data_IF_485652672417
#
_entry.id   IF_485652672417
#
_cell.length_a   1.000
_cell.length_b   1.000
_cell.length_c   1.000
_cell.angle_alpha   90.00
_cell.angle_beta   90.00
_cell.angle_gamma   90.00
#
_symmetry.space_group_name_H-M   'P 1'
#
loop_
_entity.id
_entity.type
_entity.pdbx_description
1 polymer ?
#
# COMPACT_ATOMS: atom_id res chain seq x y z
N UNK A 1 13.05 -11.21 -9.34
CA UNK A 1 11.52 -11.47 -9.66
C UNK A 1 11.81 -11.44 -11.01
N UNK A 2 10.74 -12.52 -11.37
CA UNK A 2 10.30 -12.18 -13.24
C UNK A 2 9.67 -11.16 -13.82
N UNK A 3 10.31 -10.16 -13.82
CA UNK A 3 9.79 -9.16 -14.10
C UNK A 3 9.41 -9.03 -15.75
N UNK A 4 10.32 -9.96 -16.77
CA UNK A 4 9.57 -9.82 -18.44
C UNK A 4 8.98 -10.97 -18.32
N UNK A 5 7.75 -11.11 -18.75
CA UNK A 5 6.29 -12.40 -19.31
C UNK A 5 7.37 -13.18 -19.95
N UNK A 6 8.41 -12.86 -20.92
CA UNK A 6 9.37 -13.69 -22.05
C UNK A 6 9.67 -14.79 -21.02
N UNK A 7 10.19 -14.56 -20.15
CA UNK A 7 10.64 -15.79 -19.50
C UNK A 7 9.66 -16.69 -18.70
N UNK A 8 8.49 -16.49 -18.66
CA UNK A 8 7.34 -17.20 -18.36
C UNK A 8 7.20 -18.08 -19.39
N UNK A 9 6.87 -17.51 -20.29
CA UNK A 9 6.39 -18.02 -21.90
C UNK A 9 7.84 -18.84 -22.35
N UNK A 10 9.04 -18.73 -22.20
CA UNK A 10 9.30 -19.79 -22.76
C UNK A 10 9.80 -21.07 -22.02
N UNK A 11 9.57 -20.49 -20.74
CA UNK A 11 9.61 -21.78 -19.95
C UNK A 11 8.60 -22.50 -20.25
N UNK A 12 7.09 -22.41 -20.04
CA UNK A 12 6.19 -22.93 -20.34
C UNK A 12 6.20 -23.47 -21.64
N UNK A 13 6.63 -22.95 -22.89
CA UNK A 13 6.96 -23.62 -24.48
C UNK A 13 8.20 -24.47 -24.17
N UNK A 14 9.23 -24.54 -22.84
CA UNK A 14 10.43 -25.85 -22.92
C UNK A 14 9.83 -26.95 -22.72
N UNK A 15 8.51 -26.63 -21.79
CA UNK A 15 7.91 -28.24 -20.75
C UNK A 15 6.68 -29.02 -21.93
N UNK A 16 6.80 -27.89 -23.09
CA UNK A 16 5.70 -28.71 -24.46
C UNK A 16 6.14 -29.61 -24.43
N UNK A 17 7.80 -30.12 -24.81
CA UNK A 17 8.12 -31.66 -25.26
C UNK A 17 8.09 -32.77 -24.47
N UNK A 18 7.77 -32.49 -23.19
CA UNK A 18 7.52 -33.58 -21.69
C UNK A 18 6.00 -33.81 -21.63
N UNK A 19 5.33 -35.27 -21.48
CA UNK A 19 4.15 -35.05 -21.25
C UNK A 19 3.20 -35.09 -20.14
N UNK A 20 4.54 -35.50 -18.56
CA UNK A 20 4.11 -35.41 -17.64
C UNK A 20 5.21 -33.94 -16.94
N UNK A 21 4.51 -33.12 -17.33
CA UNK A 21 5.38 -31.79 -16.62
C UNK A 21 4.95 -31.25 -15.09
N UNK A 22 5.88 -30.77 -14.45
CA UNK A 22 5.35 -29.71 -13.47
C UNK A 22 6.04 -28.98 -13.26
N UNK A 23 4.79 -27.65 -13.07
CA UNK A 23 5.76 -26.43 -13.02
C UNK A 23 5.27 -25.92 -11.97
N UNK A 24 6.67 -25.18 -11.37
CA UNK A 24 5.89 -24.57 -9.53
C UNK A 24 6.25 -23.33 -10.24
N UNK A 25 5.23 -22.40 -10.01
CA UNK A 25 5.46 -20.71 -9.84
C UNK A 25 5.68 -20.56 -8.51
N UNK A 26 6.47 -20.30 -7.91
CA UNK A 26 6.63 -19.13 -6.29
C UNK A 26 6.54 -18.12 -6.38
N UNK A 27 5.93 -17.65 -6.02
CA UNK A 27 5.88 -15.77 -6.08
C UNK A 27 5.37 -15.36 -5.13
N UNK A 28 6.01 -13.65 -4.74
CA UNK A 28 4.95 -12.79 -3.40
C UNK A 28 4.69 -12.40 -4.03
N UNK A 29 3.55 -11.50 -3.27
CA UNK A 29 3.22 -9.89 -3.89
C UNK A 29 4.29 -8.75 -3.83
N UNK A 30 4.45 -7.88 -4.93
CA UNK A 30 5.33 -7.56 -5.42
C UNK A 30 4.70 -5.96 -5.41
N UNK A 31 6.06 -4.80 -5.60
CA UNK A 31 5.41 -3.40 -5.96
C UNK A 31 5.18 -2.88 -6.60
N UNK A 32 5.54 -3.78 -7.99
CA UNK A 32 5.38 -3.68 -9.15
C UNK A 32 4.30 -4.02 -9.64
N UNK A 33 2.91 -3.60 -10.50
CA UNK A 33 1.28 -3.92 -10.64
C UNK A 33 1.67 -4.18 -12.12
N UNK A 34 0.62 -4.48 -12.72
CA UNK A 34 0.29 -4.94 -14.11
C UNK A 34 0.90 -5.62 -14.65
N UNK A 35 1.70 -6.88 -13.83
CA UNK A 35 2.42 -7.71 -14.49
C UNK A 35 1.97 -9.19 -14.81
N UNK A 36 2.72 -9.75 -15.37
CA UNK A 36 2.51 -11.53 -15.21
C UNK A 36 2.01 -12.11 -13.82
N UNK A 37 2.40 -11.85 -12.63
CA UNK A 37 2.25 -11.96 -11.34
C UNK A 37 0.84 -11.44 -11.26
N UNK A 38 0.13 -10.84 -11.55
CA UNK A 38 -1.51 -10.04 -11.27
C UNK A 38 -2.17 -10.61 -12.26
N UNK A 39 -1.53 -10.86 -13.33
CA UNK A 39 -2.67 -12.07 -14.58
C UNK A 39 -2.93 -13.26 -13.69
N UNK A 40 -1.70 -14.03 -12.84
CA UNK A 40 -1.09 -14.98 -12.62
C UNK A 40 -2.56 -15.51 -11.72
N UNK A 41 -2.23 -14.48 -10.85
CA UNK A 41 -2.58 -14.37 -9.34
C UNK A 41 -4.49 -14.42 -9.56
N UNK A 42 -4.98 -13.52 -10.55
CA UNK A 42 -6.42 -13.26 -10.69
C UNK A 42 -7.17 -14.48 -11.20
N UNK A 43 -6.21 -14.97 -12.46
CA UNK A 43 -6.62 -16.55 -12.57
C UNK A 43 -6.48 -17.39 -11.46
N UNK A 44 -5.55 -17.64 -10.24
CA UNK A 44 -5.76 -18.24 -9.38
C UNK A 44 -6.87 -18.00 -8.54
N UNK A 45 -7.53 -17.14 -8.68
CA UNK A 45 -8.62 -16.33 -7.41
C UNK A 45 -9.97 -17.14 -8.57
N UNK A 46 -9.84 -16.81 -9.65
CA UNK A 46 -11.30 -17.26 -10.66
C UNK A 46 -10.81 -18.76 -10.55
N UNK A 47 -10.39 -19.86 -10.41
CA UNK A 47 -9.71 -21.54 -10.09
C UNK A 47 -10.62 -21.54 -8.56
N UNK A 48 -10.06 -20.87 -7.68
CA UNK A 48 -10.52 -20.79 -6.04
C UNK A 48 -12.31 -20.57 -6.17
N UNK A 49 -12.80 -19.58 -6.30
CA UNK A 49 -14.01 -19.16 -6.22
C UNK A 49 -14.85 -20.27 -7.98
N UNK A 50 -14.34 -21.39 -8.43
CA UNK A 50 -14.70 -22.14 -9.29
C UNK A 50 -15.52 -21.10 -10.45
N UNK A 51 -14.86 -20.12 -10.65
CA UNK A 51 -15.32 -19.22 -11.91
C UNK A 51 -14.86 -19.98 -13.15
N UNK A 52 -13.37 -20.52 -13.04
CA UNK A 52 -13.24 -21.07 -13.99
C UNK A 52 -12.55 -22.71 -13.71
N UNK A 53 -13.14 -24.22 -14.26
CA UNK A 53 -12.55 -24.68 -14.19
C UNK A 53 -11.32 -25.36 -15.06
N UNK A 54 -10.06 -25.35 -13.89
CA UNK A 54 -8.71 -26.20 -14.51
C UNK A 54 -8.59 -27.33 -13.49
N UNK A 55 -8.47 -28.65 -14.01
CA UNK A 55 -7.83 -29.50 -12.99
C UNK A 55 -5.92 -29.72 -13.52
N UNK A 56 -5.31 -28.97 -13.77
CA UNK A 56 -4.19 -29.04 -13.77
C UNK A 56 -3.65 -28.07 -13.73
N UNK A 57 -4.14 -26.84 -13.03
CA UNK A 57 -3.84 -25.84 -12.07
C UNK A 57 -4.51 -26.10 -10.41
N UNK A 58 -2.99 -26.37 -10.13
CA UNK A 58 -3.50 -25.92 -8.86
C UNK A 58 -3.64 -24.60 -7.67
N UNK A 59 -4.02 -23.97 -7.05
CA UNK A 59 -3.88 -22.97 -6.74
C UNK A 59 -3.40 -22.82 -5.25
N UNK A 60 -2.46 -22.25 -4.77
CA UNK A 60 -1.64 -21.82 -3.28
C UNK A 60 -1.22 -20.58 -2.95
N UNK A 61 -2.47 -19.96 -2.29
CA UNK A 61 -2.32 -18.79 -1.57
C UNK A 61 -2.47 -18.66 -0.08
N UNK A 62 -1.29 -18.28 0.42
CA UNK A 62 -0.86 -17.69 1.48
C UNK A 62 -1.19 -16.08 1.72
N UNK A 63 -2.05 -15.49 2.40
CA UNK A 63 -2.70 -14.25 2.70
C UNK A 63 -3.14 -14.18 3.45
N UNK A 64 -3.61 -12.77 4.05
CA UNK A 64 -4.17 -12.00 5.18
C UNK A 64 -5.44 -11.41 5.01
N UNK A 65 -6.28 -11.82 5.20
CA UNK A 65 -7.99 -11.52 4.60
C UNK A 65 -7.95 -9.68 4.68
N UNK A 66 -7.53 -9.21 5.93
CA UNK A 66 -7.68 -7.86 5.84
C UNK A 66 -6.09 -7.00 6.41
N UNK A 67 -6.08 -5.59 5.66
CA UNK A 67 -4.93 -5.21 5.79
C UNK A 67 -4.67 -4.58 7.54
N UNK A 68 -5.82 -4.89 8.47
CA UNK A 68 -5.80 -4.46 9.73
C UNK A 68 -5.60 -5.99 10.61
N UNK A 69 -5.27 -7.24 9.88
CA UNK A 69 -5.17 -8.20 10.86
C UNK A 69 -3.80 -8.62 11.16
N UNK A 70 -2.67 -8.04 10.51
CA UNK A 70 -1.48 -7.71 11.06
C UNK A 70 -0.98 -7.50 12.13
N UNK A 71 -2.06 -6.41 12.45
CA UNK A 71 -1.59 -5.32 14.33
C UNK A 71 -1.66 -7.28 15.17
N UNK A 72 -2.08 -8.10 14.96
CA UNK A 72 -2.19 -8.98 16.03
C UNK A 72 -1.27 -10.35 15.10
N UNK A 73 -0.39 -10.69 16.09
CA UNK A 73 0.64 -11.68 15.93
C UNK A 73 0.10 -12.89 15.58
N UNK A 74 -0.74 -13.19 16.36
CA UNK A 74 -1.19 -14.84 15.70
C UNK A 74 -1.70 -14.74 14.46
N UNK A 75 -2.90 -13.80 13.96
CA UNK A 75 -3.06 -13.65 12.67
C UNK A 75 -2.37 -13.81 11.51
N UNK A 76 -0.90 -13.54 11.78
CA UNK A 76 0.17 -14.09 10.88
C UNK A 76 0.63 -15.53 10.52
N UNK A 77 0.18 -16.04 11.35
CA UNK A 77 0.20 -18.08 10.98
C UNK A 77 -0.69 -18.33 9.59
N UNK A 78 -1.30 -17.23 9.28
CA UNK A 78 -2.61 -17.43 8.05
C UNK A 78 -1.78 -17.01 7.02
N UNK A 79 -0.42 -16.42 6.79
CA UNK A 79 0.52 -15.97 6.01
C UNK A 79 1.16 -16.81 5.73
N UNK A 80 1.97 -17.28 7.26
CA UNK A 80 3.25 -18.12 6.96
C UNK A 80 2.94 -19.34 8.40
N UNK A 81 2.31 -20.16 7.18
CA UNK A 81 2.17 -21.75 7.92
C UNK A 81 3.51 -22.10 8.58
N UNK A 82 4.46 -22.26 8.16
CA UNK A 82 5.89 -22.23 8.47
C UNK A 82 6.93 -21.62 9.52
N UNK A 83 5.91 -20.71 10.22
CA UNK A 83 6.39 -19.84 11.49
C UNK A 83 6.35 -20.94 13.15
N UNK A 84 7.59 -20.71 12.94
CA UNK A 84 7.73 -21.19 14.89
C UNK A 84 8.40 -22.92 13.96
N UNK A 85 8.78 -23.29 12.52
CA UNK A 85 9.52 -24.49 12.21
C UNK A 85 10.72 -24.12 11.60
N UNK A 86 10.43 -23.21 10.22
CA UNK A 86 11.88 -23.23 9.59
C UNK A 86 12.16 -21.49 9.69
N UNK A 87 10.94 -21.13 9.93
CA UNK A 87 11.00 -19.37 9.93
C UNK A 87 10.80 -19.33 11.75
N UNK A 88 12.02 -19.08 12.61
CA UNK A 88 12.14 -18.13 13.73
C UNK A 88 10.89 -17.48 13.80
N UNK A 89 10.71 -17.51 15.31
CA UNK A 89 9.43 -16.79 15.91
C UNK A 89 10.08 -15.75 16.31
N UNK A 90 11.24 -15.86 17.01
CA UNK A 90 11.67 -14.46 17.55
C UNK A 90 12.36 -13.67 16.94
N UNK A 91 12.86 -13.78 15.74
CA UNK A 91 13.20 -12.74 14.73
C UNK A 91 12.09 -11.88 14.01
N UNK A 92 10.90 -13.13 13.67
CA UNK A 92 9.91 -12.62 12.87
C UNK A 92 9.34 -11.55 14.12
N UNK A 93 9.07 -11.68 15.07
CA UNK A 93 8.43 -11.26 16.30
C UNK A 93 9.59 -9.98 16.73
N UNK A 94 10.45 -9.69 16.52
CA UNK A 94 11.38 -8.76 16.43
C UNK A 94 10.83 -7.99 15.06
N UNK A 95 10.86 -8.51 14.08
CA UNK A 95 10.64 -7.80 12.48
C UNK A 95 9.52 -7.30 12.68
N UNK A 96 8.46 -7.67 13.32
CA UNK A 96 6.92 -7.20 13.45
C UNK A 96 6.43 -6.64 14.62
N UNK A 97 7.52 -6.04 15.46
CA UNK A 97 7.49 -5.21 16.53
C UNK A 97 8.06 -3.77 15.94
N UNK A 98 9.38 -3.95 14.59
CA UNK A 98 10.08 -3.18 14.20
C UNK A 98 9.31 -2.69 13.17
N UNK A 99 8.25 -3.19 12.31
CA UNK A 99 7.05 -2.13 10.90
C UNK A 99 5.95 -2.10 11.84
N UNK A 100 5.76 -2.18 13.52
CA UNK A 100 4.51 -1.86 14.05
C UNK A 100 5.43 0.21 14.64
N UNK A 101 6.10 0.03 14.93
CA UNK A 101 6.82 1.53 15.12
C UNK A 101 7.16 2.27 13.75
N UNK A 102 8.12 1.63 12.88
CA UNK A 102 8.47 2.82 11.56
C UNK A 102 7.77 2.32 10.68
N UNK A 103 6.91 3.42 10.14
CA UNK A 103 5.78 3.59 8.90
C UNK A 103 6.37 3.09 7.75
N UNK A 104 7.73 3.97 7.38
CA UNK A 104 8.11 3.02 6.63
C UNK A 104 8.33 1.61 5.74
N UNK A 105 8.84 0.89 7.01
CA UNK A 105 9.30 -0.62 7.25
C UNK A 105 7.81 -1.19 6.93
N UNK A 106 6.66 -0.90 7.33
CA UNK A 106 5.10 -1.03 7.11
C UNK A 106 4.86 -1.91 5.77
N UNK A 107 5.02 -1.33 4.62
CA UNK A 107 4.94 -1.77 3.26
C UNK A 107 5.64 -2.51 3.25
N UNK A 108 7.26 -2.68 3.33
CA UNK A 108 7.82 -4.08 3.30
C UNK A 108 7.18 -4.88 4.15
N UNK A 109 7.00 -5.25 5.05
CA UNK A 109 6.65 -6.10 5.85
C UNK A 109 5.26 -6.49 5.52
N UNK A 110 4.37 -5.52 5.16
CA UNK A 110 3.05 -6.28 4.35
C UNK A 110 2.98 -6.86 3.26
N UNK A 111 3.72 -6.33 2.43
CA UNK A 111 3.96 -7.46 0.70
C UNK A 111 4.77 -8.61 0.97
N UNK A 112 6.42 -8.60 1.76
CA UNK A 112 6.45 -9.83 1.91
C UNK A 112 6.30 -10.66 3.15
N UNK A 113 5.70 -10.01 4.24
CA UNK A 113 5.04 -11.47 4.98
C UNK A 113 3.85 -11.78 5.21
N UNK A 114 3.10 -10.43 4.95
CA UNK A 114 1.36 -11.03 4.68
C UNK A 114 0.86 -10.88 3.44
N UNK A 115 1.72 -11.17 2.51
CA UNK A 115 1.35 -10.94 0.50
C UNK A 115 0.26 -10.16 0.64
N UNK A 116 0.20 -8.89 1.42
CA UNK A 116 -1.01 -7.82 1.09
C UNK A 116 -0.43 -6.87 -0.24
N UNK A 117 -1.40 -6.36 -0.77
CA UNK A 117 -1.00 -5.80 -2.31
C UNK A 117 -0.53 -4.03 -1.30
N UNK A 118 0.43 -3.46 -1.03
CA UNK A 118 0.26 -2.37 -1.24
C UNK A 118 0.99 -1.07 -1.80
N UNK A 119 0.47 -0.39 -2.35
CA UNK A 119 0.75 0.70 -3.12
C UNK A 119 2.00 1.87 -2.42
N UNK A 120 2.89 1.39 -3.09
CA UNK A 120 4.36 2.01 -2.70
C UNK A 120 3.60 3.64 -2.61
N UNK A 121 3.05 4.47 -2.91
CA UNK A 121 2.78 5.85 -2.69
C UNK A 121 2.53 6.18 -1.13
N UNK A 122 3.75 6.28 -0.74
CA UNK A 122 4.06 7.25 0.40
C UNK A 122 3.19 8.24 0.31
N UNK A 123 1.73 8.33 0.57
CA UNK A 123 1.03 9.47 0.62
C UNK A 123 1.85 9.93 1.84
N UNK A 124 1.95 11.61 1.48
CA UNK A 124 3.04 12.31 2.58
C UNK A 124 1.67 12.43 3.71
N UNK A 125 0.49 12.20 3.98
CA UNK A 125 -0.54 12.04 4.80
C UNK A 125 -1.01 10.97 4.65
N UNK A 126 -1.46 10.28 6.14
CA UNK A 126 -2.21 9.21 6.08
C UNK A 126 -3.52 9.63 5.89
N UNK A 127 -4.79 8.77 5.01
CA UNK A 127 -6.20 8.78 4.99
C UNK A 127 -6.93 9.40 6.14
N UNK A 128 -6.52 9.49 7.38
CA UNK A 128 -7.05 9.58 8.39
C UNK A 128 -6.57 11.07 8.97
N UNK A 129 -5.08 11.59 8.48
CA UNK A 129 -5.01 12.72 8.87
C UNK A 129 -5.23 13.76 7.81
N UNK A 130 -5.57 13.24 6.49
CA UNK A 130 -6.73 13.99 5.63
C UNK A 130 -7.71 14.35 5.82
N UNK A 131 -8.68 13.16 6.38
CA UNK A 131 -10.08 13.37 6.86
C UNK A 131 -10.03 14.09 7.84
N UNK A 132 -9.56 14.28 9.20
CA UNK A 132 -9.31 14.84 10.00
C UNK A 132 -9.09 16.34 9.79
N UNK A 133 -8.59 17.09 8.92
CA UNK A 133 -8.33 18.02 8.60
C UNK A 133 -9.55 18.83 7.59
N UNK A 134 -10.35 18.02 7.21
CA UNK A 134 -10.91 18.21 5.74
C UNK A 134 -12.52 18.65 6.50
N UNK A 135 -12.89 18.62 7.75
CA UNK A 135 -14.16 18.19 7.91
C UNK A 135 -15.37 19.66 8.20
N UNK A 136 -14.03 20.90 8.07
CA UNK A 136 -14.48 22.35 7.29
C UNK A 136 -14.84 22.65 6.16
N UNK A 137 -16.67 22.75 6.19
CA UNK A 137 -16.94 23.64 5.05
C UNK A 137 -16.85 25.29 5.41
N UNK A 138 -15.51 25.64 4.88
CA UNK A 138 -15.18 27.29 5.20
C UNK A 138 -15.66 28.04 4.12
N UNK A 139 -16.98 28.30 5.00
CA UNK A 139 -17.56 30.04 4.27
C UNK A 139 -17.02 31.09 4.13
N UNK A 140 -16.11 31.03 2.96
CA UNK A 140 -15.38 32.16 2.12
C UNK A 140 -15.29 33.72 2.85
N UNK A 141 -16.83 33.62 3.31
CA UNK A 141 -17.30 35.34 2.89
C UNK A 141 -16.77 35.60 4.56
N UNK A 142 -17.00 35.05 5.45
CA UNK A 142 -16.08 35.05 6.72
C UNK A 142 -14.47 35.76 7.71
N UNK A 143 -14.06 35.02 6.52
CA UNK A 143 -12.83 34.94 6.04
C UNK A 143 -12.13 36.60 5.55
N UNK A 144 -13.01 37.01 4.71
CA UNK A 144 -12.74 38.32 3.95
C UNK A 144 -12.49 39.59 5.02
N UNK A 145 -13.41 39.41 6.40
CA UNK A 145 -13.01 40.48 7.37
C UNK A 145 -12.13 40.53 7.93
N UNK A 146 -11.18 41.89 7.98
CA UNK A 146 -10.12 42.54 7.79
C UNK A 146 -8.86 41.97 8.82
N UNK A 147 -7.83 42.17 8.15
CA UNK A 147 -6.62 41.99 8.75
C UNK A 147 -6.00 40.76 8.99
N UNK A 148 -5.97 39.67 7.99
CA UNK A 148 -5.41 38.26 7.97
C UNK A 148 -4.24 38.70 6.73
N UNK A 149 -3.29 37.82 6.67
CA UNK A 149 -2.34 37.64 6.19
C UNK A 149 -3.30 36.51 5.39
N UNK A 150 -3.01 36.70 4.13
CA UNK A 150 -3.53 35.48 2.64
C UNK A 150 -2.38 34.98 1.86
N UNK A 151 -2.28 33.77 2.17
CA UNK A 151 -0.87 33.48 1.14
C UNK A 151 -1.78 32.45 0.45
N UNK A 152 -1.43 33.04 -1.20
CA UNK A 152 -1.91 32.03 -2.42
C UNK A 152 -1.18 31.28 -3.01
N UNK A 153 -1.35 29.63 -3.39
CA UNK A 153 -0.26 29.18 -4.19
C UNK A 153 -1.19 29.14 -5.35
N UNK A 154 -0.56 29.42 -6.55
CA UNK A 154 -1.37 29.43 -7.98
C UNK A 154 -0.29 28.36 -8.57
N UNK A 155 -1.16 26.96 -9.31
CA UNK A 155 -0.69 26.15 -10.12
C UNK A 155 -0.77 26.20 -11.52
N UNK A 156 -0.06 26.51 -12.53
CA UNK A 156 -0.14 26.84 -13.68
C UNK A 156 -0.20 25.50 -14.76
N UNK A 157 -0.85 24.84 -15.34
CA UNK A 157 -0.79 23.59 -15.82
C UNK A 157 -0.44 24.35 -17.42
N UNK A 158 -0.53 23.35 -18.44
CA UNK A 158 -0.02 23.79 -19.67
C UNK A 158 -1.16 22.07 -20.23
N UNK A 159 -2.08 23.00 -21.64
CA UNK A 159 -2.97 21.87 -22.27
C UNK A 159 -3.82 21.13 -22.13
N UNK A 160 -3.08 19.85 -21.13
CA UNK A 160 -4.37 19.36 -20.55
C UNK A 160 -3.99 18.73 -19.08
N UNK A 161 -4.06 19.68 -18.26
CA UNK A 161 -4.32 19.44 -16.97
C UNK A 161 -4.77 20.36 -16.23
N UNK A 162 -5.27 20.23 -14.66
CA UNK A 162 -5.95 21.07 -14.26
C UNK A 162 -5.03 22.10 -13.62
N UNK A 163 -5.76 23.59 -13.61
CA UNK A 163 -5.50 24.46 -12.91
C UNK A 163 -5.82 24.79 -11.17
N UNK A 164 -4.68 24.79 -10.40
CA UNK A 164 -5.05 24.68 -8.93
C UNK A 164 -4.95 26.01 -8.51
N UNK A 165 -5.45 26.70 -8.11
CA UNK A 165 -5.66 27.98 -6.91
C UNK A 165 -6.23 27.52 -5.33
N UNK A 166 -4.88 27.64 -4.81
CA UNK A 166 -4.98 27.34 -2.96
C UNK A 166 -4.50 28.51 -2.43
N UNK A 167 -5.80 28.76 -1.53
CA UNK A 167 -5.58 30.22 -0.39
C UNK A 167 -5.79 29.54 0.92
N UNK A 168 -4.89 29.82 1.44
CA UNK A 168 -4.52 29.82 2.77
C UNK A 168 -4.90 31.07 3.53
N UNK A 169 -5.65 31.27 4.89
CA UNK A 169 -5.78 32.44 5.76
C UNK A 169 -5.36 32.33 7.24
N UNK A 170 -4.37 32.66 7.39
CA UNK A 170 -3.36 32.84 9.06
C UNK A 170 -4.11 34.45 10.22
N UNK A 171 -4.75 33.62 10.99
CA UNK A 171 -4.96 34.63 11.74
C UNK A 171 -3.98 35.03 12.71
N UNK A 172 -3.72 36.59 12.44
CA UNK A 172 -2.72 37.48 13.08
C UNK A 172 -3.11 37.31 14.59
N UNK A 173 -2.82 36.35 15.39
CA UNK A 173 -2.80 36.77 17.02
C UNK A 173 -1.58 37.51 17.53
N UNK A 174 -2.30 38.64 17.22
CA UNK A 174 -1.40 39.87 18.08
C UNK A 174 -1.65 39.70 20.20
N UNK A 175 -0.93 38.75 20.08
CA UNK A 175 -0.35 38.59 21.75
C UNK A 175 0.54 39.26 22.34
N UNK A 176 0.39 40.37 22.82
CA UNK A 176 0.72 41.61 23.32
C UNK A 176 1.80 41.03 24.83
N UNK A 177 2.77 40.53 24.44
CA UNK A 177 3.80 40.47 25.45
C UNK A 177 3.84 41.70 26.14
N UNK A 178 2.82 42.12 27.08
CA UNK A 178 3.58 43.39 28.21
C UNK A 178 5.12 42.75 28.71
N UNK A 179 5.88 43.46 28.55
CA UNK A 179 7.26 43.15 28.54
C UNK A 179 7.34 44.05 30.10
N UNK A 180 7.29 43.07 31.26
CA UNK A 180 7.46 44.25 32.19
C UNK A 180 9.00 44.37 32.47
N UNK A 181 9.59 45.61 32.12
CA UNK A 181 10.74 45.82 32.95
C UNK A 181 10.95 47.23 33.94
N UNK A 182 10.91 47.42 35.23
CA UNK A 182 11.39 48.14 36.14
C UNK A 182 10.45 48.92 36.55
#
# INVERSE_FOLDING_TARGET
MMEKRDIYDVMRTATAKRKDYLMLLITTNGSIRENIFDERYSYAEKVLENTIKDNKFLPWIYELDERNEWKNFNNLYKANPNLGISKYIDNFQAEWQEALITPTQQPNFLIKHCNLKSNLDSALFSRLDLETKNNKIINTDEYLIKNRICTIGIDLSKTNDLRCCSKKYSLICLSWKRISTW
#
